data_IF_878281916376
#
_entry.id   IF_878281916376
#
_cell.length_a   1.000
_cell.length_b   1.000
_cell.length_c   1.000
_cell.angle_alpha   90.00
_cell.angle_beta   90.00
_cell.angle_gamma   90.00
#
_symmetry.space_group_name_H-M   'P 1'
#
loop_
_entity.id
_entity.type
_entity.pdbx_description
1 polymer ?
#
# COMPACT_ATOMS: atom_id res chain seq x y z
N UNK A 1 -51.45 4.16 -29.43
CA UNK A 1 -51.25 3.32 -30.13
C UNK A 1 -49.53 3.32 -29.94
N UNK A 2 -49.56 2.45 -28.91
CA UNK A 2 -47.79 0.73 -29.32
C UNK A 2 -46.67 1.75 -29.32
N UNK A 3 -45.63 1.20 -28.34
CA UNK A 3 -44.87 -0.18 -28.30
C UNK A 3 -44.26 0.24 -26.79
N UNK A 4 -43.93 -0.73 -26.40
CA UNK A 4 -42.46 -1.17 -25.90
C UNK A 4 -42.47 -0.67 -24.32
N UNK A 5 -43.57 -0.92 -23.26
CA UNK A 5 -42.84 -1.29 -21.84
C UNK A 5 -43.70 -3.02 -21.37
N UNK A 6 -43.04 -3.41 -21.37
CA UNK A 6 -42.55 -4.69 -19.88
C UNK A 6 -42.13 -5.96 -21.04
N UNK A 7 -41.14 -6.00 -21.33
CA UNK A 7 -40.05 -7.19 -20.90
C UNK A 7 -38.92 -7.13 -20.04
N UNK A 8 -39.65 -7.48 -18.65
CA UNK A 8 -38.56 -8.24 -17.03
C UNK A 8 -38.48 -9.38 -18.09
N UNK A 9 -37.33 -9.64 -18.07
CA UNK A 9 -36.88 -10.78 -18.51
C UNK A 9 -36.53 -11.62 -16.77
N UNK A 10 -37.45 -13.01 -16.68
CA UNK A 10 -37.23 -13.26 -15.55
C UNK A 10 -35.86 -13.91 -15.61
N UNK A 11 -34.98 -14.25 -15.16
CA UNK A 11 -33.87 -14.63 -15.06
C UNK A 11 -34.12 -16.44 -15.07
N UNK A 12 -33.20 -17.08 -16.02
CA UNK A 12 -33.85 -18.41 -16.61
C UNK A 12 -33.48 -19.67 -14.98
N UNK A 13 -34.44 -20.27 -14.49
CA UNK A 13 -34.54 -21.16 -13.50
C UNK A 13 -33.16 -22.38 -13.90
N UNK A 14 -32.54 -22.46 -12.94
CA UNK A 14 -31.23 -22.95 -12.94
C UNK A 14 -30.05 -22.60 -12.84
N UNK A 15 -29.76 -21.91 -12.10
CA UNK A 15 -28.88 -21.90 -11.14
C UNK A 15 -28.93 -21.92 -9.68
N UNK A 16 -28.45 -22.66 -9.25
CA UNK A 16 -28.89 -23.13 -7.81
C UNK A 16 -27.78 -22.00 -6.76
N UNK A 17 -28.89 -21.54 -6.27
CA UNK A 17 -28.78 -19.93 -5.27
C UNK A 17 -27.97 -20.87 -3.92
N UNK A 18 -26.50 -20.70 -4.34
CA UNK A 18 -25.82 -21.00 -3.11
C UNK A 18 -26.06 -20.01 -1.98
N UNK A 19 -26.08 -20.11 -0.96
CA UNK A 19 -26.74 -18.98 -0.15
C UNK A 19 -25.49 -17.75 0.78
N UNK A 20 -26.30 -16.70 0.54
CA UNK A 20 -25.86 -16.05 1.61
C UNK A 20 -24.47 -15.09 1.55
N UNK A 21 -23.80 -16.03 1.79
CA UNK A 21 -22.26 -15.73 2.25
C UNK A 21 -21.46 -14.79 1.08
N UNK A 22 -21.06 -14.87 -0.50
CA UNK A 22 -20.78 -14.32 -1.05
C UNK A 22 -21.59 -12.08 -1.63
N UNK A 23 -22.85 -12.58 -1.02
CA UNK A 23 -23.60 -11.09 -1.01
C UNK A 23 -23.07 -10.23 -0.70
N UNK A 24 -21.94 -10.39 0.73
CA UNK A 24 -21.70 -9.26 1.50
C UNK A 24 -20.90 -8.25 0.48
N UNK A 25 -21.07 -6.76 0.10
CA UNK A 25 -19.99 -5.95 -0.14
C UNK A 25 -18.63 -5.72 0.28
N UNK A 26 -18.16 -7.08 0.83
CA UNK A 26 -17.00 -6.76 1.55
C UNK A 26 -16.40 -8.01 1.25
N UNK A 27 -16.95 -8.86 0.40
CA UNK A 27 -16.44 -10.48 -0.39
C UNK A 27 -14.89 -10.27 -0.11
N UNK A 28 -14.22 -9.56 -1.03
CA UNK A 28 -12.92 -9.54 -1.61
C UNK A 28 -11.83 -9.64 -0.24
N UNK A 29 -11.92 -8.85 0.91
CA UNK A 29 -11.19 -8.57 2.34
C UNK A 29 -11.40 -9.76 3.16
N UNK A 30 -12.80 -9.79 3.60
CA UNK A 30 -13.24 -11.42 3.80
C UNK A 30 -12.09 -12.72 3.39
N UNK A 31 -12.19 -12.68 1.73
CA UNK A 31 -11.15 -13.81 1.59
C UNK A 31 -9.69 -13.39 1.47
N UNK A 32 -8.97 -12.03 1.35
CA UNK A 32 -8.04 -11.82 1.93
C UNK A 32 -7.35 -12.29 3.67
N UNK A 33 -8.70 -12.19 3.91
CA UNK A 33 -8.43 -12.67 5.73
C UNK A 33 -8.25 -13.80 5.52
N UNK A 34 -9.00 -14.55 5.29
CA UNK A 34 -9.31 -16.62 5.23
C UNK A 34 -7.90 -16.96 5.05
N UNK A 35 -7.67 -16.16 3.48
CA UNK A 35 -6.03 -16.45 3.05
C UNK A 35 -4.96 -16.40 3.94
N UNK A 36 -4.78 -15.00 4.89
CA UNK A 36 -3.97 -14.60 5.69
C UNK A 36 -3.69 -15.38 6.92
N UNK A 37 -4.92 -15.87 7.44
CA UNK A 37 -5.37 -16.89 8.66
C UNK A 37 -5.04 -18.35 8.04
N UNK A 38 -5.28 -18.73 6.92
CA UNK A 38 -4.64 -20.44 6.15
C UNK A 38 -2.98 -19.90 6.31
N UNK A 39 -2.41 -19.18 5.91
CA UNK A 39 -1.34 -19.06 5.70
C UNK A 39 -0.51 -18.92 7.29
N UNK A 40 -1.28 -18.25 7.68
CA UNK A 40 -0.64 -17.65 8.94
C UNK A 40 -0.89 -19.34 10.48
N UNK A 41 -1.87 -19.69 9.79
CA UNK A 41 -2.00 -21.08 10.67
C UNK A 41 -1.64 -22.72 9.86
N UNK A 42 -1.66 -22.45 8.98
CA UNK A 42 -0.48 -23.56 8.33
C UNK A 42 0.89 -23.28 8.85
N UNK A 43 1.50 -22.21 8.43
CA UNK A 43 3.16 -21.71 9.16
C UNK A 43 3.23 -22.04 10.79
N UNK A 44 2.28 -21.25 11.07
CA UNK A 44 2.05 -22.11 12.98
C UNK A 44 2.01 -23.55 13.26
N UNK A 45 0.74 -24.31 12.52
CA UNK A 45 1.29 -25.47 12.40
C UNK A 45 2.43 -26.57 12.05
N UNK A 46 3.37 -25.80 10.95
CA UNK A 46 4.66 -26.37 10.13
C UNK A 46 5.24 -26.27 11.40
N UNK A 47 5.67 -24.74 11.92
CA UNK A 47 6.46 -24.77 13.02
C UNK A 47 6.42 -25.67 14.62
N UNK A 48 5.03 -25.86 14.09
CA UNK A 48 4.72 -26.70 15.72
C UNK A 48 4.96 -27.75 15.94
N UNK A 49 4.80 -28.69 13.99
CA UNK A 49 4.89 -29.54 13.88
C UNK A 49 6.38 -30.35 13.61
N UNK A 50 7.61 -29.59 13.87
CA UNK A 50 9.17 -29.74 13.55
C UNK A 50 9.16 -29.44 14.75
N UNK A 51 10.07 -30.89 15.09
CA UNK A 51 10.24 -31.05 16.71
C UNK A 51 11.70 -30.24 16.81
N UNK A 52 12.29 -29.92 15.43
CA UNK A 52 13.92 -29.99 15.21
C UNK A 52 13.80 -27.68 15.23
N UNK A 53 12.51 -27.48 14.78
CA UNK A 53 12.22 -25.88 15.12
C UNK A 53 11.82 -25.42 16.58
N UNK A 54 11.83 -26.39 17.25
CA UNK A 54 11.55 -26.40 18.34
C UNK A 54 12.45 -26.54 19.28
N UNK A 55 13.34 -27.57 18.97
CA UNK A 55 15.17 -27.58 19.34
C UNK A 55 15.82 -26.77 19.04
N UNK A 56 15.30 -25.89 17.86
CA UNK A 56 16.46 -24.80 17.20
C UNK A 56 15.81 -23.95 18.50
N UNK A 57 15.39 -23.66 19.15
CA UNK A 57 15.04 -22.81 20.21
C UNK A 57 15.49 -23.26 21.90
N UNK A 58 16.49 -24.24 21.77
CA UNK A 58 16.42 -24.36 23.30
C UNK A 58 17.07 -23.98 24.42
N UNK A 59 16.79 -24.05 24.93
CA UNK A 59 17.49 -23.50 26.31
C UNK A 59 15.85 -23.36 27.04
N UNK A 60 14.70 -23.30 26.91
CA UNK A 60 13.61 -23.85 27.43
C UNK A 60 12.51 -24.08 26.69
N UNK A 61 11.90 -25.34 26.42
CA UNK A 61 10.35 -25.77 25.97
C UNK A 61 9.55 -24.75 25.70
N UNK A 62 9.27 -23.84 26.56
CA UNK A 62 8.22 -23.20 27.23
C UNK A 62 8.46 -22.04 26.08
N UNK A 63 9.52 -21.07 25.71
CA UNK A 63 9.33 -20.03 24.84
C UNK A 63 8.72 -20.76 23.10
N UNK A 64 9.42 -21.53 22.84
CA UNK A 64 8.73 -22.04 21.64
C UNK A 64 6.89 -22.54 21.36
N UNK A 65 6.29 -22.72 22.48
CA UNK A 65 5.00 -22.93 22.68
C UNK A 65 4.50 -22.08 23.26
N UNK A 66 5.00 -20.26 23.94
CA UNK A 66 4.52 -19.65 24.23
C UNK A 66 4.27 -18.31 22.76
N UNK A 67 5.68 -18.34 21.97
CA UNK A 67 5.23 -17.96 21.00
C UNK A 67 4.71 -18.55 19.56
N UNK A 68 4.08 -20.02 19.83
CA UNK A 68 2.85 -20.16 19.03
C UNK A 68 1.63 -19.50 19.91
N UNK A 69 1.34 -19.47 20.73
CA UNK A 69 -0.25 -19.08 21.02
C UNK A 69 0.21 -18.09 21.41
N UNK A 70 1.13 -17.06 21.75
CA UNK A 70 0.95 -16.12 21.21
C UNK A 70 0.33 -15.37 19.73
N UNK A 71 1.20 -15.70 18.83
CA UNK A 71 0.69 -15.82 17.40
C UNK A 71 -0.34 -16.28 17.03
N UNK A 72 -1.10 -17.47 18.11
CA UNK A 72 -2.55 -17.96 17.77
C UNK A 72 -3.68 -16.96 18.20
N UNK A 73 -3.35 -16.26 19.02
CA UNK A 73 -4.14 -15.50 19.46
C UNK A 73 -4.03 -13.57 19.42
N UNK A 74 -2.94 -13.00 19.21
CA UNK A 74 -2.38 -12.06 18.64
C UNK A 74 -2.91 -11.78 17.52
N UNK A 75 -3.23 -12.34 16.78
CA UNK A 75 -3.14 -12.58 14.94
C UNK A 75 -4.71 -12.26 14.48
N UNK A 76 -5.36 -13.48 15.36
CA UNK A 76 -7.10 -13.29 14.88
C UNK A 76 -7.59 -11.79 15.46
N UNK A 77 -7.21 -11.40 16.92
CA UNK A 77 -7.49 -10.12 17.82
C UNK A 77 -7.23 -9.04 16.92
N UNK A 78 -5.99 -9.01 16.23
CA UNK A 78 -5.52 -7.93 15.10
C UNK A 78 -6.12 -8.04 13.98
N UNK A 79 -6.53 -8.98 13.56
CA UNK A 79 -7.69 -8.86 12.71
C UNK A 79 -8.87 -8.58 12.38
N UNK A 80 -9.28 -9.08 13.93
CA UNK A 80 -10.71 -8.25 14.02
C UNK A 80 -10.59 -6.69 14.59
N UNK A 81 -9.54 -6.38 15.21
CA UNK A 81 -8.97 -4.98 15.24
C UNK A 81 -9.35 -3.93 14.10
N UNK A 82 -8.57 -4.64 13.57
CA UNK A 82 -8.49 -4.05 11.87
C UNK A 82 -9.65 -4.09 10.81
N UNK A 83 -10.37 -4.90 10.89
CA UNK A 83 -11.95 -5.11 10.55
C UNK A 83 -12.54 -3.99 11.39
N UNK A 84 -12.61 -3.45 12.47
CA UNK A 84 -13.44 -2.26 12.91
C UNK A 84 -13.04 -1.09 12.03
N UNK A 85 -14.38 -0.83 12.21
CA UNK A 85 -14.58 1.04 11.39
C UNK A 85 -15.20 1.80 12.17
N UNK A 86 -14.87 2.65 13.10
CA UNK A 86 -16.03 3.46 13.72
C UNK A 86 -16.67 4.19 13.18
N UNK A 87 -17.88 4.40 13.52
CA UNK A 87 -18.67 5.98 12.94
C UNK A 87 -18.23 7.31 12.74
N UNK A 88 -17.74 7.92 11.47
CA UNK A 88 -17.53 9.12 10.93
C UNK A 88 -19.04 10.09 11.14
N UNK A 89 -19.36 10.56 12.08
CA UNK A 89 -20.11 11.74 12.15
C UNK A 89 -19.32 13.40 12.02
N UNK A 90 -19.47 14.07 10.97
CA UNK A 90 -18.27 15.11 10.77
C UNK A 90 -18.77 16.25 11.46
N UNK A 91 -18.12 17.15 12.20
CA UNK A 91 -18.52 18.44 12.82
C UNK A 91 -18.31 19.49 12.02
N UNK A 92 -19.05 20.30 11.99
CA UNK A 92 -19.39 21.20 10.56
C UNK A 92 -18.42 22.21 11.46
N UNK A 93 -17.60 23.18 10.45
CA UNK A 93 -17.12 24.21 10.63
C UNK A 93 -15.17 23.66 10.27
N UNK A 94 -15.02 22.14 10.46
CA UNK A 94 -13.90 21.77 10.00
C UNK A 94 -13.13 22.16 9.03
N UNK A 95 -11.69 22.21 8.42
CA UNK A 95 -10.60 22.20 7.35
C UNK A 95 -11.31 20.85 6.75
N UNK A 96 -10.97 20.73 5.35
CA UNK A 96 -10.98 19.63 4.95
C UNK A 96 -9.66 18.06 5.15
N UNK A 97 -8.80 19.44 5.53
CA UNK A 97 -7.37 18.84 6.06
C UNK A 97 -7.65 18.06 7.54
N UNK A 98 -8.08 18.98 8.59
CA UNK A 98 -8.59 18.28 9.54
C UNK A 98 -9.67 17.41 9.46
N UNK A 99 -10.49 17.05 8.52
CA UNK A 99 -11.35 15.79 8.84
C UNK A 99 -10.71 14.67 8.42
N UNK A 100 -9.54 14.98 7.38
CA UNK A 100 -8.97 13.65 6.61
C UNK A 100 -7.89 13.25 7.76
N UNK A 101 -7.12 14.05 8.57
CA UNK A 101 -6.56 13.91 9.76
C UNK A 101 -7.66 12.98 11.56
N UNK A 102 -8.67 13.58 11.22
CA UNK A 102 -9.69 12.98 12.55
C UNK A 102 -9.96 11.58 11.73
N UNK A 103 -10.28 10.86 10.35
CA UNK A 103 -10.60 10.08 9.70
C UNK A 103 -9.42 8.93 9.67
N UNK A 104 -8.23 9.15 9.79
CA UNK A 104 -6.90 8.86 9.57
C UNK A 104 -6.70 8.34 11.13
N UNK A 105 -6.76 9.63 11.98
CA UNK A 105 -6.23 8.78 13.21
C UNK A 105 -7.71 8.24 13.96
N UNK A 106 -8.69 7.93 13.54
CA UNK A 106 -9.97 7.28 14.06
C UNK A 106 -9.94 5.81 13.27
N UNK A 107 -8.83 5.24 11.91
CA UNK A 107 -8.83 4.42 11.31
C UNK A 107 -8.04 2.85 12.39
N UNK A 108 -8.45 2.04 12.73
CA UNK A 108 -7.43 1.14 13.38
C UNK A 108 -6.66 0.27 12.21
N UNK A 109 -6.92 0.77 10.87
CA UNK A 109 -6.18 -0.10 9.95
C UNK A 109 -4.78 0.50 9.22
N UNK A 110 -5.58 2.01 9.53
CA UNK A 110 -4.48 3.22 9.37
C UNK A 110 -3.30 3.42 10.28
N UNK A 111 -3.87 3.31 11.76
CA UNK A 111 -2.79 3.62 12.83
C UNK A 111 -1.81 1.91 12.77
N UNK A 112 -2.51 0.71 12.80
CA UNK A 112 -1.09 -0.36 12.64
C UNK A 112 -0.59 0.01 11.75
N UNK A 113 -1.11 -0.03 10.32
CA UNK A 113 -0.35 0.31 9.25
C UNK A 113 1.10 2.09 9.21
N UNK A 114 0.60 3.21 9.93
CA UNK A 114 1.04 3.94 10.53
C UNK A 114 2.40 3.69 11.31
N UNK A 115 2.20 2.56 12.38
CA UNK A 115 3.05 2.37 13.28
C UNK A 115 4.26 1.61 13.00
N UNK A 116 3.68 0.47 12.06
CA UNK A 116 4.79 -0.21 11.87
C UNK A 116 5.99 0.61 10.32
N UNK A 117 5.42 0.95 10.05
CA UNK A 117 5.67 2.23 9.18
C UNK A 117 7.01 2.54 9.70
N UNK A 118 6.80 3.59 10.90
CA UNK A 118 7.53 3.98 11.59
C UNK A 118 8.17 3.35 11.88
N UNK A 119 7.88 2.39 12.85
CA UNK A 119 9.07 1.38 13.68
C UNK A 119 10.12 1.26 12.21
N UNK A 120 10.16 0.54 11.44
CA UNK A 120 10.65 -0.03 10.76
C UNK A 120 11.85 1.50 10.07
N UNK A 121 10.85 2.31 9.99
CA UNK A 121 11.66 3.94 9.66
C UNK A 121 12.43 4.13 11.04
N UNK A 122 12.16 3.98 11.72
CA UNK A 122 13.02 4.39 13.05
C UNK A 122 14.15 3.26 12.69
N UNK A 123 13.71 2.29 12.96
CA UNK A 123 15.25 1.02 13.29
C UNK A 123 16.28 1.23 12.00
N UNK A 124 15.29 1.20 10.86
CA UNK A 124 16.51 2.01 9.27
C UNK A 124 17.49 3.17 10.11
N UNK A 125 16.54 4.24 10.46
CA UNK A 125 17.66 5.04 11.23
C UNK A 125 18.22 5.01 12.02
N UNK A 126 18.13 4.24 12.68
CA UNK A 126 18.50 4.02 13.87
C UNK A 126 19.66 2.66 14.33
N UNK A 127 19.81 1.73 13.12
CA UNK A 127 20.41 0.59 13.05
C UNK A 127 21.77 0.65 12.84
N UNK A 128 22.63 1.75 12.82
CA UNK A 128 24.11 1.77 13.59
C UNK A 128 24.34 1.53 14.91
N UNK A 129 23.31 1.90 15.63
CA UNK A 129 23.24 2.21 17.04
C UNK A 129 22.18 1.02 17.86
N UNK A 130 21.55 0.42 17.21
CA UNK A 130 20.39 -0.67 17.05
C UNK A 130 21.63 -2.04 17.08
N UNK A 131 21.73 -2.08 15.98
CA UNK A 131 22.32 -3.55 15.58
C UNK A 131 24.23 -3.71 16.29
N UNK A 132 24.47 -4.85 17.27
CA UNK A 132 25.46 -5.18 17.51
C UNK A 132 26.30 -5.43 16.76
N UNK A 133 26.52 -5.69 15.31
CA UNK A 133 27.71 -6.11 14.26
C UNK A 133 27.38 -5.55 13.38
N UNK A 134 28.48 -5.12 12.67
CA UNK A 134 28.48 -4.48 11.48
C UNK A 134 27.60 -5.73 10.04
N UNK A 135 27.00 -5.29 9.55
CA UNK A 135 26.73 -6.12 8.33
C UNK A 135 27.24 -6.95 7.69
N UNK A 136 28.49 -6.49 7.51
CA UNK A 136 29.42 -7.50 6.37
C UNK A 136 30.91 -7.85 7.69
N UNK A 137 30.11 -7.84 8.82
CA UNK A 137 31.26 -8.28 9.58
C UNK A 137 30.98 -9.99 10.02
N UNK A 138 32.24 -10.93 9.77
CA UNK A 138 32.41 -12.59 9.76
C UNK A 138 32.94 -12.36 11.21
N UNK A 139 32.13 -13.22 11.88
CA UNK A 139 32.31 -12.32 13.39
C UNK A 139 33.47 -14.03 13.77
N UNK A 140 33.24 -15.01 13.27
CA UNK A 140 33.93 -16.53 13.69
C UNK A 140 34.29 -17.02 12.51
N UNK A 141 34.58 -17.27 11.05
CA UNK A 141 34.32 -18.08 9.73
C UNK A 141 34.78 -19.35 9.90
N UNK A 142 35.10 -19.72 11.34
CA UNK A 142 35.37 -21.47 11.48
C UNK A 142 34.11 -21.95 12.45
N UNK A 143 34.15 -21.23 13.24
CA UNK A 143 32.74 -21.66 14.67
C UNK A 143 31.66 -21.61 14.23
N UNK A 144 31.04 -19.94 13.36
CA UNK A 144 29.72 -19.78 13.66
C UNK A 144 29.29 -19.42 12.52
N UNK A 145 29.72 -20.13 11.63
CA UNK A 145 28.72 -20.64 10.46
C UNK A 145 27.49 -21.49 10.61
N UNK A 146 26.34 -20.79 10.16
CA UNK A 146 25.30 -21.63 9.97
C UNK A 146 24.98 -21.69 11.41
N UNK A 147 25.05 -20.79 12.39
CA UNK A 147 24.65 -21.31 13.77
C UNK A 147 23.37 -20.44 13.80
N UNK A 148 22.07 -21.95 14.82
CA UNK A 148 20.87 -21.43 15.19
C UNK A 148 20.50 -20.52 15.88
N UNK A 149 19.45 -19.79 15.56
CA UNK A 149 19.14 -18.58 16.93
C UNK A 149 19.78 -18.70 18.08
N UNK A 150 20.17 -17.68 19.00
CA UNK A 150 21.08 -17.85 20.56
C UNK A 150 20.70 -16.64 21.03
N UNK A 151 21.16 -16.56 22.33
CA UNK A 151 20.82 -14.88 23.05
C UNK A 151 22.18 -14.35 22.60
N UNK A 152 23.16 -14.82 22.08
CA UNK A 152 24.19 -14.27 21.19
C UNK A 152 23.47 -13.79 19.99
N UNK A 153 23.36 -14.40 19.15
CA UNK A 153 22.54 -14.21 18.08
C UNK A 153 21.28 -14.51 17.62
N UNK A 154 20.36 -13.42 17.99
CA UNK A 154 18.60 -13.59 17.95
C UNK A 154 18.23 -14.44 17.03
N UNK A 155 18.70 -13.99 15.69
CA UNK A 155 18.09 -14.56 14.49
C UNK A 155 19.27 -15.55 13.83
N UNK A 156 20.06 -16.12 14.57
CA UNK A 156 20.98 -17.19 14.39
C UNK A 156 22.37 -16.63 13.14
N UNK A 157 22.95 -17.32 12.63
CA UNK A 157 24.20 -16.75 11.93
C UNK A 157 23.95 -17.10 10.52
N UNK A 158 24.98 -16.58 9.51
CA UNK A 158 24.90 -17.17 8.21
C UNK A 158 26.12 -18.21 7.39
N UNK A 159 25.90 -18.07 6.13
CA UNK A 159 26.87 -19.30 5.70
C UNK A 159 28.42 -18.30 5.83
N UNK A 160 28.81 -17.13 5.79
CA UNK A 160 29.62 -16.34 5.99
C UNK A 160 29.95 -15.97 7.48
N UNK A 161 29.20 -16.58 8.23
CA UNK A 161 29.40 -16.45 10.12
C UNK A 161 29.06 -14.71 10.68
N UNK A 162 28.01 -13.86 9.49
CA UNK A 162 27.69 -12.70 10.00
C UNK A 162 26.08 -13.10 10.62
N UNK A 163 26.08 -12.00 11.39
CA UNK A 163 24.40 -11.92 12.20
C UNK A 163 23.40 -11.87 11.31
N UNK A 164 22.77 -12.34 11.55
CA UNK A 164 21.23 -12.42 10.78
C UNK A 164 20.28 -11.27 11.07
N UNK A 165 20.14 -11.20 12.22
CA UNK A 165 19.75 -9.96 12.98
C UNK A 165 20.08 -8.63 12.95
N UNK A 166 21.70 -8.50 12.75
CA UNK A 166 22.32 -7.25 11.69
C UNK A 166 21.95 -6.66 10.89
N UNK A 167 21.87 -7.81 9.85
CA UNK A 167 22.08 -7.85 8.67
C UNK A 167 20.51 -7.35 7.80
N UNK A 168 19.21 -8.16 8.90
CA UNK A 168 17.79 -7.86 8.69
C UNK A 168 17.74 -5.95 9.19
N UNK A 169 18.45 -5.57 10.42
CA UNK A 169 18.00 -4.33 10.53
C UNK A 169 18.39 -3.21 9.43
N UNK A 170 20.07 -3.46 8.93
CA UNK A 170 20.65 -2.56 8.04
C UNK A 170 19.84 -2.75 6.93
N UNK A 171 19.36 -3.95 6.43
CA UNK A 171 18.44 -4.51 5.66
C UNK A 171 17.25 -3.33 5.41
N UNK A 172 17.27 -3.01 6.12
CA UNK A 172 15.45 -2.31 6.55
C UNK A 172 16.14 -0.42 5.72
N UNK A 173 17.41 -0.15 6.24
CA UNK A 173 17.30 0.74 5.37
C UNK A 173 17.53 0.89 4.24
N UNK A 174 18.16 -0.40 3.03
CA UNK A 174 18.33 -0.63 2.03
C UNK A 174 16.90 -0.60 1.71
N UNK A 175 16.42 -1.66 1.48
CA UNK A 175 15.46 -2.11 1.18
C UNK A 175 13.74 -1.00 1.41
N UNK A 176 14.37 -0.39 2.45
CA UNK A 176 12.90 0.55 2.80
C UNK A 176 13.78 1.83 1.51
N UNK A 177 14.94 2.43 1.63
CA UNK A 177 15.36 3.20 0.44
C UNK A 177 15.30 3.22 -0.89
N UNK A 178 15.32 1.87 -1.35
CA UNK A 178 14.89 1.89 -2.60
C UNK A 178 13.30 1.37 -2.91
N UNK A 179 12.42 1.30 -1.71
CA UNK A 179 11.04 1.12 -2.21
C UNK A 179 10.46 2.91 -2.45
N UNK A 180 10.68 3.74 -1.20
CA UNK A 180 10.97 5.49 -1.20
C UNK A 180 10.81 5.94 -2.63
N UNK A 181 12.47 5.52 -2.79
CA UNK A 181 12.84 6.29 -4.19
C UNK A 181 12.42 6.06 -5.26
N UNK A 182 11.97 4.52 -5.79
CA UNK A 182 11.37 3.76 -6.58
C UNK A 182 10.47 4.99 -6.86
N UNK A 183 9.37 4.55 -5.63
CA UNK A 183 7.94 5.23 -5.97
C UNK A 183 8.05 6.39 -5.84
N UNK A 184 8.85 7.28 -5.66
CA UNK A 184 8.61 8.97 -5.27
C UNK A 184 9.62 9.26 -7.34
N UNK A 185 10.07 8.31 -8.11
CA UNK A 185 10.48 8.61 -8.88
C UNK A 185 9.18 8.29 -9.78
N UNK A 186 8.73 7.10 -9.42
CA UNK A 186 7.38 6.91 -10.52
C UNK A 186 6.03 7.63 -10.23
N UNK A 187 5.88 8.39 -8.82
CA UNK A 187 4.75 8.67 -8.71
C UNK A 187 4.73 10.70 -9.42
N UNK A 188 6.22 11.25 -9.57
CA UNK A 188 6.45 12.13 -10.16
C UNK A 188 6.74 12.04 -11.69
N UNK A 189 6.85 11.11 -11.90
CA UNK A 189 6.79 10.70 -13.63
C UNK A 189 5.44 10.58 -13.91
N UNK A 190 4.65 9.78 -13.37
CA UNK A 190 3.27 9.64 -13.67
C UNK A 190 2.30 10.68 -13.40
N UNK A 191 2.31 11.66 -11.73
CA UNK A 191 2.11 12.70 -11.88
C UNK A 191 1.89 13.69 -12.92
N UNK A 192 3.47 14.02 -13.56
CA UNK A 192 3.99 15.03 -14.53
C UNK A 192 2.79 14.27 -15.68
N UNK A 193 3.16 13.23 -16.53
CA UNK A 193 2.97 12.58 -17.66
C UNK A 193 1.27 12.57 -17.54
N UNK A 194 0.40 12.24 -16.65
CA UNK A 194 -1.18 12.34 -16.00
C UNK A 194 -1.48 13.51 -16.37
N UNK A 195 -1.05 14.48 -15.82
CA UNK A 195 -0.92 15.96 -15.92
C UNK A 195 -1.07 16.75 -17.37
N UNK A 196 -0.15 16.50 -18.02
CA UNK A 196 -0.01 16.63 -19.13
C UNK A 196 -1.08 15.56 -20.24
N UNK A 197 -1.33 14.61 -20.52
CA UNK A 197 -1.75 13.96 -21.05
C UNK A 197 -3.36 14.40 -21.20
N UNK A 198 -3.85 14.49 -19.62
CA UNK A 198 -5.44 15.06 -19.08
C UNK A 198 -5.52 16.55 -19.89
N UNK A 199 -4.93 17.21 -19.32
CA UNK A 199 -5.20 18.72 -19.46
C UNK A 199 -4.83 19.13 -20.99
N UNK A 200 -3.65 18.85 -21.86
CA UNK A 200 -3.90 19.37 -23.18
C UNK A 200 -4.56 18.46 -24.46
N UNK A 201 -5.19 17.06 -24.00
CA UNK A 201 -5.50 16.15 -24.86
C UNK A 201 -4.95 15.80 -25.69
N UNK A 202 -5.85 15.86 -27.25
CA UNK A 202 -5.40 15.48 -28.67
C UNK A 202 -4.29 14.90 -28.76
N UNK A 203 -2.97 15.36 -29.02
CA UNK A 203 -2.05 14.54 -30.24
C UNK A 203 -1.07 14.13 -28.10
N UNK A 204 -1.63 15.01 -27.70
CA UNK A 204 -0.14 14.80 -26.09
C UNK A 204 -0.28 13.56 -25.10
N UNK A 205 -1.81 13.34 -25.33
CA UNK A 205 -2.62 12.44 -24.31
C UNK A 205 -2.68 11.24 -25.38
N UNK A 206 -2.76 11.18 -26.83
CA UNK A 206 -2.42 10.06 -27.55
C UNK A 206 -0.94 9.39 -27.61
N UNK A 207 -0.12 10.38 -27.56
CA UNK A 207 0.88 9.93 -27.71
C UNK A 207 1.50 9.41 -26.39
N UNK A 208 1.23 9.78 -25.26
CA UNK A 208 1.83 9.54 -24.04
C UNK A 208 1.13 7.99 -23.54
N UNK A 209 -0.06 7.81 -23.46
CA UNK A 209 -1.05 7.07 -23.65
C UNK A 209 -1.13 5.48 -24.71
N UNK A 210 -0.41 5.83 -25.91
CA UNK A 210 0.00 4.76 -26.56
C UNK A 210 1.27 4.16 -26.01
N UNK A 211 2.30 4.98 -26.13
CA UNK A 211 3.70 5.05 -25.26
C UNK A 211 3.18 3.96 -24.17
N UNK A 212 2.60 4.54 -23.20
CA UNK A 212 1.85 3.59 -21.91
C UNK A 212 1.41 2.38 -21.95
N UNK A 213 0.46 2.25 -23.20
CA UNK A 213 -0.26 0.81 -23.76
C UNK A 213 1.22 -0.24 -24.06
N UNK A 214 1.66 0.19 -25.08
CA UNK A 214 2.65 -0.61 -25.29
C UNK A 214 3.43 -0.91 -24.17
N UNK A 215 4.20 -0.44 -23.06
CA UNK A 215 4.59 -0.62 -22.14
C UNK A 215 4.00 -1.52 -21.31
N UNK A 216 2.76 -1.18 -21.05
CA UNK A 216 1.83 -2.03 -20.08
C UNK A 216 1.45 -3.55 -20.67
N UNK A 217 1.26 -3.66 -22.56
CA UNK A 217 1.86 -4.91 -22.84
C UNK A 217 2.30 -6.03 -22.89
N UNK A 218 3.62 -5.32 -22.25
CA UNK A 218 5.32 -6.46 -21.60
C UNK A 218 4.47 -6.86 -20.25
N UNK A 219 5.10 -8.34 -19.83
CA UNK A 219 4.80 -8.49 -18.50
C UNK A 219 6.40 -7.60 -17.46
N UNK A 220 6.04 -6.90 -16.58
CA UNK A 220 6.77 -6.33 -16.17
C UNK A 220 8.15 -6.55 -15.39
N UNK A 221 7.66 -7.86 -14.92
CA UNK A 221 8.94 -8.37 -14.45
C UNK A 221 9.24 -8.69 -15.28
N UNK A 222 9.12 -9.33 -16.50
CA UNK A 222 10.17 -9.58 -17.61
C UNK A 222 11.21 -9.08 -18.15
N UNK A 223 10.42 -7.47 -18.07
CA UNK A 223 11.01 -6.46 -18.49
C UNK A 223 12.28 -6.14 -18.09
N UNK A 224 11.58 -6.38 -16.48
CA UNK A 224 13.15 -5.46 -15.56
C UNK A 224 14.22 -6.73 -15.83
N UNK A 225 13.74 -7.74 -16.07
CA UNK A 225 15.01 -8.97 -16.32
C UNK A 225 16.00 -8.53 -17.15
N UNK A 226 15.10 -8.25 -18.05
CA UNK A 226 16.00 -7.60 -19.46
C UNK A 226 16.62 -6.89 -19.77
N UNK A 227 15.99 -5.86 -18.70
CA UNK A 227 16.74 -4.27 -18.70
C UNK A 227 17.70 -4.28 -17.35
N UNK A 228 17.81 -4.87 -16.53
CA UNK A 228 18.48 -5.47 -15.62
C UNK A 228 19.77 -6.25 -16.05
N UNK A 229 19.54 -7.15 -16.65
CA UNK A 229 20.75 -7.95 -17.24
C UNK A 229 21.12 -7.17 -18.42
N UNK A 230 20.36 -6.51 -18.88
CA UNK A 230 21.44 -5.78 -20.02
C UNK A 230 22.40 -4.29 -19.80
N UNK A 231 22.05 -4.33 -18.43
CA UNK A 231 22.94 -2.70 -17.81
C UNK A 231 23.76 -3.41 -16.76
N UNK A 232 23.54 -4.95 -15.99
CA UNK A 232 24.24 -5.16 -15.21
C UNK A 232 25.64 -4.73 -15.36
N UNK A 233 26.43 -4.96 -16.07
CA UNK A 233 27.59 -5.02 -16.79
C UNK A 233 28.44 -2.80 -16.86
N UNK A 234 27.91 -2.48 -16.74
CA UNK A 234 27.92 -0.62 -16.75
C UNK A 234 28.67 -1.17 -15.68
N UNK A 235 29.77 -0.14 -15.67
CA UNK A 235 30.55 0.38 -14.49
C UNK A 235 30.37 1.06 -13.79
N UNK A 236 29.73 2.17 -14.14
CA UNK A 236 28.64 3.07 -13.02
C UNK A 236 27.45 2.28 -12.20
N UNK A 237 27.08 1.39 -12.60
CA UNK A 237 26.57 0.43 -11.73
C UNK A 237 27.19 -0.71 -11.11
N UNK A 238 28.40 -0.58 -11.00
CA UNK A 238 28.82 -1.81 -10.44
C UNK A 238 29.12 -1.74 -8.84
N UNK A 239 29.25 -2.90 -8.20
CA UNK A 239 28.95 -2.80 -6.41
C UNK A 239 27.56 -2.31 -6.27
N UNK A 240 27.70 -1.47 -5.10
CA UNK A 240 26.87 -1.00 -4.46
C UNK A 240 25.71 -0.28 -4.99
N UNK A 241 26.55 0.04 -6.07
CA UNK A 241 25.81 1.25 -6.95
C UNK A 241 24.58 0.66 -7.82
N UNK A 242 24.73 -0.29 -7.86
CA UNK A 242 23.64 -1.00 -8.34
C UNK A 242 21.94 -0.56 -7.89
N UNK A 243 22.22 -0.54 -6.89
CA UNK A 243 21.13 -0.12 -5.99
C UNK A 243 20.48 1.29 -6.89
N UNK A 244 20.89 2.17 -7.79
CA UNK A 244 20.34 3.13 -8.09
C UNK A 244 19.93 2.67 -9.90
N UNK A 245 20.54 1.35 -10.57
CA UNK A 245 20.07 0.77 -11.10
C UNK A 245 18.95 0.49 -10.95
N UNK A 246 18.19 -0.15 -10.36
CA UNK A 246 17.29 -1.07 -9.67
C UNK A 246 16.24 0.15 -9.50
N UNK A 247 16.35 1.07 -8.67
CA UNK A 247 15.73 2.12 -8.47
C UNK A 247 15.46 3.29 -9.22
N UNK A 248 16.19 3.39 -10.54
CA UNK A 248 15.59 3.77 -11.93
C UNK A 248 14.70 3.22 -12.59
N UNK A 249 15.33 1.52 -12.87
CA UNK A 249 13.89 0.96 -13.87
C UNK A 249 12.91 0.74 -13.02
N UNK A 250 12.99 0.19 -11.54
CA UNK A 250 11.79 -0.15 -11.31
C UNK A 250 10.42 1.65 -10.99
N UNK A 251 11.49 2.58 -11.06
CA UNK A 251 10.46 3.61 -11.16
C UNK A 251 10.08 4.43 -12.64
N UNK A 252 11.05 3.79 -13.58
CA UNK A 252 10.47 4.09 -14.87
C UNK A 252 10.13 3.31 -15.72
N UNK A 253 9.32 2.00 -14.71
CA UNK A 253 8.64 1.24 -14.71
C UNK A 253 6.87 1.23 -14.27
N UNK A 254 7.09 1.88 -13.07
CA UNK A 254 6.24 2.45 -12.07
C UNK A 254 5.34 3.04 -12.48
N UNK A 255 5.15 3.98 -12.94
CA UNK A 255 4.73 5.51 -13.43
C UNK A 255 3.53 5.18 -14.25
N UNK A 256 3.16 4.33 -15.00
CA UNK A 256 1.72 3.90 -16.05
C UNK A 256 0.75 4.61 -14.94
N UNK A 257 0.67 3.28 -14.39
CA UNK A 257 -0.38 3.16 -13.18
C UNK A 257 -1.07 4.77 -12.59
N UNK A 258 -0.23 5.34 -12.20
CA UNK A 258 -0.31 6.78 -11.34
C UNK A 258 -0.56 7.48 -13.01
N UNK A 259 0.06 7.42 -13.98
CA UNK A 259 -0.76 8.32 -14.84
C UNK A 259 -1.78 8.61 -15.77
N UNK A 260 -2.27 7.14 -15.32
CA UNK A 260 -3.73 6.69 -15.62
C UNK A 260 -4.46 7.13 -14.85
N UNK A 261 -4.24 7.38 -13.53
CA UNK A 261 -5.18 7.97 -12.47
C UNK A 261 -5.34 9.17 -12.53
N UNK A 262 -4.20 9.78 -12.85
CA UNK A 262 -4.05 11.45 -12.59
C UNK A 262 -4.47 11.65 -14.01
N UNK A 263 -4.54 11.32 -14.91
CA UNK A 263 -5.07 11.62 -16.07
C UNK A 263 -6.84 11.64 -15.80
N UNK A 264 -7.28 10.71 -15.62
CA UNK A 264 -8.75 10.30 -15.48
C UNK A 264 -9.09 11.96 -14.34
N UNK A 265 -8.41 11.92 -13.41
CA UNK A 265 -8.67 13.31 -12.49
C UNK A 265 -8.43 14.36 -13.51
N UNK A 266 -7.52 14.63 -13.54
CA UNK A 266 -7.74 15.77 -15.06
C UNK A 266 -8.88 16.40 -15.85
N UNK A 267 -8.90 14.93 -16.45
CA UNK A 267 -10.20 15.22 -17.50
C UNK A 267 -11.24 16.00 -16.71
N UNK A 268 -11.65 15.09 -15.32
CA UNK A 268 -12.63 15.32 -14.52
C UNK A 268 -12.70 17.14 -13.99
N UNK A 269 -11.73 17.25 -13.24
CA UNK A 269 -11.28 18.88 -13.32
C UNK A 269 -11.22 19.89 -14.40
N UNK A 270 -10.74 19.06 -15.42
CA UNK A 270 -10.37 20.23 -16.91
C UNK A 270 -11.97 21.24 -17.31
N UNK A 271 -13.05 20.54 -17.09
CA UNK A 271 -14.46 21.32 -17.10
C UNK A 271 -15.48 21.89 -15.88
N UNK A 272 -14.18 22.16 -14.87
CA UNK A 272 -14.86 22.35 -14.00
C UNK A 272 -14.54 24.28 -13.85
N UNK A 273 -15.79 24.95 -13.21
CA UNK A 273 -15.67 26.53 -13.22
C UNK A 273 -14.68 27.44 -12.94
N UNK A 274 -13.92 26.47 -12.05
CA UNK A 274 -12.46 27.21 -11.52
C UNK A 274 -11.64 27.33 -12.77
N UNK A 275 -11.97 26.16 -13.79
CA UNK A 275 -10.62 27.02 -14.38
C UNK A 275 -11.32 27.35 -15.92
N UNK A 276 -12.43 27.46 -15.80
CA UNK A 276 -13.31 28.93 -16.73
C UNK A 276 -12.89 30.07 -16.11
N UNK A 277 -12.85 30.33 -14.96
CA UNK A 277 -12.85 31.78 -13.67
C UNK A 277 -11.33 32.04 -14.29
N UNK A 278 -10.58 31.17 -14.10
CA UNK A 278 -8.83 31.12 -14.07
C UNK A 278 -8.70 31.31 -15.49
N UNK A 279 -9.49 30.85 -16.63
CA UNK A 279 -9.20 31.28 -17.94
C UNK A 279 -9.51 32.80 -18.22
N UNK A 280 -10.88 33.11 -17.90
CA UNK A 280 -11.33 34.85 -18.26
C UNK A 280 -10.52 35.78 -17.00
N UNK A 281 -9.78 35.23 -16.16
CA UNK A 281 -8.63 36.09 -15.60
C UNK A 281 -7.20 35.94 -15.89
N UNK A 282 -7.70 35.11 -17.26
CA UNK A 282 -6.02 35.69 -18.00
C UNK A 282 -4.77 34.90 -17.45
N UNK A 283 -5.10 33.96 -16.76
CA UNK A 283 -4.08 32.80 -16.11
C UNK A 283 -3.67 31.71 -17.25
N UNK A 284 -2.53 31.57 -17.68
CA UNK A 284 -1.74 31.11 -18.73
C UNK A 284 -1.81 29.64 -17.97
N UNK A 285 -1.87 28.24 -18.88
CA UNK A 285 -2.18 27.11 -18.94
C UNK A 285 -1.72 26.09 -17.97
N UNK A 286 -0.49 26.47 -17.74
CA UNK A 286 0.91 26.32 -17.04
C UNK A 286 0.64 26.51 -15.28
N UNK A 287 -0.10 27.82 -15.18
CA UNK A 287 -0.60 28.24 -13.60
C UNK A 287 -1.50 27.29 -13.46
N UNK A 288 -2.89 27.13 -14.51
CA UNK A 288 -3.99 26.53 -13.94
C UNK A 288 -3.88 25.11 -14.06
N UNK A 289 -2.65 24.70 -14.42
CA UNK A 289 -2.00 23.52 -14.37
C UNK A 289 -1.75 23.06 -12.92
N UNK A 290 -0.30 24.01 -12.63
CA UNK A 290 0.21 23.41 -11.08
C UNK A 290 -0.30 23.96 -10.31
N UNK A 291 -0.95 25.31 -10.47
CA UNK A 291 -1.73 25.91 -9.02
C UNK A 291 -3.21 25.31 -8.88
N UNK A 292 -3.82 25.29 -9.52
CA UNK A 292 -5.31 24.62 -9.65
C UNK A 292 -5.76 23.24 -9.84
N UNK A 293 -4.57 22.83 -10.65
CA UNK A 293 -5.26 21.51 -10.92
C UNK A 293 -4.78 20.64 -9.94
N UNK A 294 -3.39 20.85 -10.36
CA UNK A 294 -2.07 19.34 -9.88
C UNK A 294 -2.88 19.29 -8.49
N UNK A 295 -3.28 20.24 -7.24
CA UNK A 295 -3.39 20.03 -6.10
C UNK A 295 -3.90 19.42 -5.74
N UNK A 296 -5.42 19.33 -6.65
CA UNK A 296 -6.58 18.79 -6.40
C UNK A 296 -6.29 17.13 -7.28
N UNK A 297 -5.21 16.33 -7.63
CA UNK A 297 -4.76 15.57 -7.86
C UNK A 297 -3.62 14.72 -7.03
N UNK A 298 -3.22 15.25 -6.15
CA UNK A 298 -2.52 14.88 -4.90
C UNK A 298 -2.69 13.52 -4.26
N UNK A 299 -4.01 14.12 -4.07
CA UNK A 299 -4.61 12.63 -3.31
C UNK A 299 -4.68 11.53 -3.82
N UNK A 300 -5.30 11.16 -4.66
CA UNK A 300 -5.20 10.12 -5.14
C UNK A 300 -3.83 9.39 -5.77
N UNK A 301 -2.68 10.11 -5.52
CA UNK A 301 -1.28 9.94 -5.98
C UNK A 301 -0.65 9.58 -4.62
N UNK A 302 -1.01 10.04 -3.96
CA UNK A 302 -0.18 9.74 -2.07
C UNK A 302 -1.13 8.38 -1.74
N UNK A 303 -2.04 8.38 -2.06
CA UNK A 303 -2.68 7.07 -2.19
C UNK A 303 -1.62 6.04 -2.58
N UNK A 304 -2.35 6.32 -4.05
CA UNK A 304 -1.22 5.22 -5.22
C UNK A 304 0.80 4.82 -4.59
N UNK A 305 0.98 5.93 -4.54
CA UNK A 305 2.33 6.10 -3.63
C UNK A 305 2.52 5.10 -2.49
N UNK A 306 1.81 4.96 -1.58
CA UNK A 306 1.90 4.38 -0.30
C UNK A 306 1.53 3.27 -0.71
N UNK A 307 0.58 2.40 -1.46
CA UNK A 307 0.74 1.46 -1.97
C UNK A 307 1.77 0.88 -2.86
N UNK A 308 2.59 1.24 -3.37
CA UNK A 308 3.32 1.25 -4.64
C UNK A 308 4.60 1.12 -3.81
N UNK A 309 4.81 1.29 -2.86
CA UNK A 309 5.92 1.06 -1.58
C UNK A 309 6.28 -0.29 -1.83
N UNK A 310 5.27 -0.79 -0.83
CA UNK A 310 4.66 -2.82 -0.60
C UNK A 310 5.41 -3.64 -1.78
N UNK A 311 4.39 -2.94 -2.92
CA UNK A 311 5.04 -3.21 -4.38
C UNK A 311 6.08 -3.26 -5.21
N UNK A 312 6.64 -2.54 -4.30
CA UNK A 312 8.35 -2.20 -5.48
C UNK A 312 9.06 -3.17 -4.25
N UNK A 313 9.21 -3.22 -2.91
CA UNK A 313 10.01 -3.75 -2.15
C UNK A 313 9.54 -5.38 -2.57
N UNK A 314 8.72 -5.80 -2.97
CA UNK A 314 8.19 -6.97 -3.44
C UNK A 314 8.89 -7.59 -4.66
N UNK A 315 9.17 -6.43 -5.82
CA UNK A 315 9.72 -6.67 -6.95
C UNK A 315 11.20 -6.62 -7.06
N UNK A 316 11.39 -5.93 -5.55
CA UNK A 316 13.24 -5.60 -5.32
C UNK A 316 13.40 -7.07 -5.04
N UNK A 317 12.45 -8.17 -4.25
CA UNK A 317 13.20 -9.15 -3.61
C UNK A 317 12.93 -10.46 -4.39
N UNK A 318 12.19 -9.55 -5.60
CA UNK A 318 12.17 -11.11 -6.81
C UNK A 318 13.35 -10.81 -7.34
N UNK A 319 13.61 -9.74 -7.77
CA UNK A 319 15.05 -9.35 -8.98
C UNK A 319 16.02 -10.01 -8.13
N UNK A 320 16.45 -9.83 -6.73
CA UNK A 320 17.26 -10.73 -5.66
C UNK A 320 17.64 -12.13 -5.69
N UNK A 321 15.80 -12.43 -5.58
CA UNK A 321 15.69 -14.11 -5.72
C UNK A 321 16.28 -14.49 -7.33
N UNK A 322 16.17 -13.77 -8.06
CA UNK A 322 16.41 -14.06 -9.40
C UNK A 322 18.25 -13.72 -9.51
N UNK A 323 18.57 -13.22 -8.55
CA UNK A 323 20.51 -13.06 -8.98
C UNK A 323 20.61 -11.45 -9.42
N UNK A 324 19.73 -10.36 -10.01
CA UNK A 324 19.73 -9.27 -10.21
C UNK A 324 19.59 -8.27 -9.45
N UNK A 325 19.45 -8.75 -8.27
CA UNK A 325 19.69 -7.71 -6.95
C UNK A 325 20.96 -7.27 -6.95
N UNK A 326 21.24 -6.47 -5.38
CA UNK A 326 22.32 -5.63 -4.87
C UNK A 326 23.30 -6.97 -5.14
N UNK A 327 24.37 -6.60 -5.29
CA UNK A 327 25.20 -7.75 -5.11
C UNK A 327 25.89 -7.63 -3.71
N UNK A 328 26.57 -8.90 -2.79
CA UNK A 328 26.75 -8.61 -1.48
C UNK A 328 28.12 -7.66 -1.19
N UNK A 329 28.61 -7.01 -0.19
CA UNK A 329 28.25 -7.48 0.93
C UNK A 329 26.65 -6.82 1.84
N UNK A 330 26.03 -6.04 0.64
CA UNK A 330 25.21 -5.10 0.87
C UNK A 330 23.92 -5.92 1.56
N UNK A 331 23.50 -5.54 3.01
CA UNK A 331 22.18 -6.19 3.10
C UNK A 331 21.25 -5.48 2.69
N UNK A 332 20.35 -6.51 1.87
CA UNK A 332 18.97 -6.38 1.30
C UNK A 332 17.93 -7.37 1.64
N UNK A 333 16.98 -7.36 1.91
CA UNK A 333 16.01 -8.73 2.87
C UNK A 333 15.73 -9.18 1.51
N UNK A 334 15.67 -8.75 0.26
CA UNK A 334 15.67 -9.93 -0.65
C UNK A 334 17.18 -10.72 -0.70
N UNK A 335 18.25 -10.31 -1.02
CA UNK A 335 19.27 -10.56 -1.31
C UNK A 335 19.53 -11.93 -0.30
N UNK A 336 19.33 -11.64 1.04
CA UNK A 336 19.38 -12.49 2.34
C UNK A 336 18.15 -13.64 1.87
N UNK A 337 16.69 -13.62 1.75
CA UNK A 337 15.77 -14.66 1.59
C UNK A 337 16.31 -15.48 -0.03
N UNK A 338 17.02 -15.11 -0.51
CA UNK A 338 18.06 -15.34 -2.23
C UNK A 338 19.02 -16.48 -1.50
N UNK A 339 19.93 -16.03 -0.59
CA UNK A 339 20.89 -16.77 -0.17
C UNK A 339 20.53 -17.99 1.02
N UNK A 340 19.54 -17.41 1.71
CA UNK A 340 18.62 -18.76 2.41
C UNK A 340 18.29 -19.67 1.80
N UNK A 341 17.61 -19.65 0.80
CA UNK A 341 17.06 -20.81 -0.17
C UNK A 341 17.79 -22.24 -0.24
N UNK A 342 18.98 -21.89 -0.65
CA UNK A 342 19.47 -23.51 -0.65
C UNK A 342 19.83 -24.07 1.18
N UNK A 343 19.15 -23.03 2.06
CA UNK A 343 19.45 -23.52 3.09
C UNK A 343 18.07 -24.15 3.62
N UNK A 344 17.37 -23.48 3.35
CA UNK A 344 16.02 -23.75 3.69
C UNK A 344 15.42 -24.97 5.06
N UNK A 345 15.63 -26.47 4.35
CA UNK A 345 15.93 -27.25 4.88
C UNK A 345 16.11 -27.12 6.47
N UNK A 346 17.49 -26.49 6.58
CA UNK A 346 18.16 -27.16 7.82
C UNK A 346 18.45 -26.02 8.44
N UNK A 347 18.44 -24.85 8.17
CA UNK A 347 18.66 -23.45 8.27
C UNK A 347 17.74 -22.54 8.05
N UNK A 348 16.99 -22.84 8.31
CA UNK A 348 15.25 -21.87 7.92
C UNK A 348 15.46 -20.14 8.23
N UNK A 349 16.01 -20.14 9.68
CA UNK A 349 16.21 -18.96 10.01
C UNK A 349 16.44 -17.70 8.88
N UNK A 350 17.37 -18.96 7.67
CA UNK A 350 18.16 -17.34 6.85
C UNK A 350 16.91 -17.14 5.94
N UNK A 351 16.17 -17.26 5.66
CA UNK A 351 14.95 -16.59 4.59
C UNK A 351 13.91 -16.69 5.35
N UNK A 352 13.60 -17.08 6.89
CA UNK A 352 12.80 -16.85 7.29
C UNK A 352 12.22 -15.38 8.61
N UNK A 353 13.29 -14.94 8.48
CA UNK A 353 13.94 -13.54 9.73
C UNK A 353 13.86 -12.54 8.11
N UNK A 354 14.33 -12.45 7.29
CA UNK A 354 14.66 -11.30 5.96
C UNK A 354 13.04 -11.19 5.46
N UNK A 355 12.16 -12.40 5.26
CA UNK A 355 11.22 -12.59 4.40
C UNK A 355 10.10 -12.20 5.58
N UNK A 356 10.20 -12.16 6.90
CA UNK A 356 9.02 -11.80 7.61
C UNK A 356 9.08 -10.28 7.78
N UNK A 357 10.48 -9.78 7.79
CA UNK A 357 10.61 -8.28 7.46
C UNK A 357 9.78 -7.83 6.10
N UNK A 358 10.06 -7.99 5.28
CA UNK A 358 9.41 -7.81 3.60
C UNK A 358 7.54 -7.88 4.02
N UNK A 359 7.27 -9.34 4.56
CA UNK A 359 5.76 -9.64 5.07
C UNK A 359 4.86 -8.45 5.92
N UNK A 360 5.63 -8.03 6.81
CA UNK A 360 5.10 -6.77 8.08
C UNK A 360 5.99 -5.88 7.11
N UNK A 361 6.70 -5.03 6.34
CA UNK A 361 7.11 -4.16 5.78
C UNK A 361 5.69 -3.68 4.52
N UNK A 362 5.62 -4.79 3.68
CA UNK A 362 4.41 -4.66 2.55
C UNK A 362 2.78 -4.51 3.20
N UNK A 363 2.83 -5.01 4.22
CA UNK A 363 1.47 -5.54 4.97
C UNK A 363 1.37 -3.89 5.80
N UNK A 364 1.77 -3.07 5.81
CA UNK A 364 2.35 -2.12 6.81
C UNK A 364 2.16 -1.12 5.65
N UNK A 365 2.64 -0.88 4.79
CA UNK A 365 2.49 0.27 3.59
C UNK A 365 1.22 0.07 3.29
N UNK A 366 0.92 -1.12 2.78
CA UNK A 366 -0.74 -1.62 2.34
C UNK A 366 -1.85 -0.63 3.46
N UNK A 367 -1.99 -1.32 4.53
CA UNK A 367 -2.73 -0.86 5.40
C UNK A 367 -2.18 0.79 5.93
N UNK A 368 -1.41 1.75 5.19
CA UNK A 368 -1.34 2.53 5.69
C UNK A 368 -1.95 3.25 4.40
N UNK A 369 -1.45 2.98 3.39
CA UNK A 369 -2.27 3.42 1.87
C UNK A 369 -3.92 3.11 1.67
N UNK A 370 -4.33 2.32 2.43
CA UNK A 370 -5.69 1.91 2.50
C UNK A 370 -6.50 2.71 3.36
N UNK A 371 -5.24 3.11 4.50
CA UNK A 371 -6.18 4.12 5.64
C UNK A 371 -6.03 5.48 5.01
N UNK A 372 -5.03 6.01 3.95
CA UNK A 372 -4.79 7.06 3.52
C UNK A 372 -5.84 7.26 2.57
N UNK A 373 -6.08 6.27 1.92
CA UNK A 373 -7.28 6.55 0.67
C UNK A 373 -8.60 6.32 1.43
N UNK A 374 -9.19 6.44 2.90
CA UNK A 374 -10.38 5.89 3.52
C UNK A 374 -10.14 7.47 4.04
N UNK A 375 -9.47 8.33 4.17
CA UNK A 375 -9.37 9.83 5.15
C UNK A 375 -9.42 10.49 4.08
N UNK A 376 -8.84 10.40 2.75
CA UNK A 376 -8.65 11.21 1.45
C UNK A 376 -9.77 11.15 1.26
N UNK A 377 -10.59 10.00 0.81
CA UNK A 377 -12.16 9.96 -0.03
C UNK A 377 -12.93 11.25 0.54
N UNK A 378 -13.37 12.36 0.13
CA UNK A 378 -14.22 13.11 0.35
C UNK A 378 -16.01 12.37 0.39
N UNK A 379 -16.53 11.51 -0.18
CA UNK A 379 -17.91 10.66 -0.43
C UNK A 379 -18.14 10.07 0.81
N UNK A 380 -17.28 9.83 1.57
CA UNK A 380 -16.84 9.55 2.96
C UNK A 380 -17.34 10.48 3.87
N UNK A 381 -17.80 11.65 3.48
CA UNK A 381 -17.96 12.57 4.00
C UNK A 381 -19.21 13.25 3.99
N UNK A 382 -20.12 12.81 2.78
CA UNK A 382 -21.65 12.94 2.58
C UNK A 382 -22.57 11.65 2.94
N UNK A 383 -21.58 10.77 3.13
CA UNK A 383 -22.56 9.85 3.98
C UNK A 383 -22.64 9.73 5.70
N UNK A 384 -22.60 10.78 5.83
CA UNK A 384 -23.32 11.19 7.28
C UNK A 384 -24.96 11.39 6.43
N UNK A 385 -25.54 10.33 7.27
CA UNK A 385 -27.10 11.08 6.78
C UNK A 385 -27.51 11.96 7.20
N UNK A 386 -28.00 12.44 5.61
CA UNK A 386 -28.64 14.08 5.51
C UNK A 386 -29.68 14.24 6.72
N UNK A 387 -29.68 15.03 8.38
CA UNK A 387 -30.40 14.35 9.04
C UNK A 387 -32.26 14.54 8.48
N UNK A 388 -32.63 13.31 9.26
CA UNK A 388 -33.79 13.14 8.76
C UNK A 388 -34.69 14.85 9.20
N UNK A 389 -36.04 14.38 8.08
CA UNK A 389 -36.58 15.88 8.46
C UNK A 389 -37.04 16.31 10.16
N UNK A 390 -37.36 15.27 10.55
CA UNK A 390 -37.45 15.09 11.72
C UNK A 390 -36.20 15.72 12.65
N UNK A 391 -34.89 15.50 12.41
CA UNK A 391 -33.90 15.39 12.84
C UNK A 391 -33.44 17.41 12.69
N UNK A 392 -34.10 17.45 11.49
CA UNK A 392 -33.77 18.97 10.31
C UNK A 392 -34.72 19.91 11.80
N UNK A 393 -35.60 19.52 11.72
CA UNK A 393 -37.19 20.43 12.91
C UNK A 393 -36.65 20.69 13.81
N UNK A 394 -36.36 18.90 14.73
CA UNK A 394 -35.31 19.49 16.38
C UNK A 394 -34.33 20.30 16.23
N UNK A 395 -32.86 20.54 15.18
CA UNK A 395 -31.89 21.41 15.13
C UNK A 395 -32.66 22.92 15.17
N UNK A 396 -33.33 22.99 13.99
CA UNK A 396 -34.09 24.32 13.64
C UNK A 396 -34.95 25.17 14.97
N UNK A 397 -35.53 23.79 15.55
CA UNK A 397 -36.31 24.61 17.06
C UNK A 397 -35.52 24.83 18.48
N UNK A 398 -34.30 23.91 18.26
CA UNK A 398 -33.18 24.17 19.15
C UNK A 398 -32.52 25.16 18.47
N UNK A 399 -32.47 26.05 17.41
CA UNK A 399 -31.43 26.79 17.21
C UNK A 399 -32.06 28.46 17.54
N UNK A 400 -31.43 29.06 18.84
CA UNK A 400 -32.41 30.59 19.10
C UNK A 400 -31.96 31.42 17.67
N UNK A 401 -33.16 31.72 17.35
CA UNK A 401 -33.40 32.39 16.44
C UNK A 401 -34.25 32.35 15.38
N UNK A 402 -34.70 30.96 15.37
CA UNK A 402 -35.51 30.54 14.19
C UNK A 402 -36.94 30.55 14.84
N UNK A 403 -37.13 31.41 15.75
CA UNK A 403 -38.89 30.74 16.35
C UNK A 403 -38.83 32.46 15.40
N UNK A 404 -40.48 32.06 14.67
CA UNK A 404 -41.09 32.93 14.03
C UNK A 404 -40.85 33.64 12.73
N UNK A 405 -41.63 33.29 11.92
CA UNK A 405 -41.91 34.16 10.96
C UNK A 405 -41.05 33.67 9.59
N UNK A 406 -41.97 33.14 8.53
CA UNK A 406 -41.33 33.11 7.63
C UNK A 406 -40.54 31.75 6.73
N UNK A 407 -40.75 30.71 7.01
CA UNK A 407 -40.70 29.42 6.25
C UNK A 407 -40.74 29.50 4.68
N UNK A 408 -39.57 29.45 3.97
CA UNK A 408 -39.79 29.78 2.71
C UNK A 408 -40.19 28.08 2.37
N UNK A 409 -41.37 28.08 1.38
CA UNK A 409 -41.39 26.63 0.72
C UNK A 409 -41.11 26.41 -0.61
N UNK A 410 -40.14 25.72 -0.21
CA UNK A 410 -38.94 24.95 -0.58
C UNK A 410 -39.58 23.12 -0.76
N UNK A 411 -40.34 23.45 -0.41
CA UNK A 411 -41.20 21.69 -0.71
C UNK A 411 -41.65 21.57 -2.09
N UNK A 412 -41.74 22.43 -3.15
CA UNK A 412 -42.45 22.39 -4.31
C UNK A 412 -41.92 21.62 -5.66
N UNK A 413 -40.00 22.55 -5.65
CA UNK A 413 -39.90 22.30 -6.74
C UNK A 413 -38.67 21.38 -6.86
N UNK A 414 -37.99 20.41 -6.05
CA UNK A 414 -37.30 19.38 -6.46
C UNK A 414 -37.69 18.14 -6.85
N UNK A 415 -38.57 18.02 -7.12
CA UNK A 415 -39.65 16.30 -8.00
C UNK A 415 -39.42 16.69 -9.28
N UNK A 416 -38.98 17.68 -9.94
CA UNK A 416 -38.74 17.76 -11.35
C UNK A 416 -37.19 17.31 -11.73
N UNK A 417 -36.83 17.35 -10.84
CA UNK A 417 -35.06 17.10 -11.18
C UNK A 417 -34.32 15.77 -11.64
N UNK A 418 -35.11 14.53 -10.70
CA UNK A 418 -34.96 13.37 -10.62
C UNK A 418 -35.48 12.82 -11.90
N UNK A 419 -35.92 13.55 -13.12
CA UNK A 419 -36.61 12.67 -14.44
C UNK A 419 -35.38 13.32 -15.57
N UNK A 420 -34.60 14.21 -15.06
CA UNK A 420 -33.26 14.24 -16.22
C UNK A 420 -31.94 14.07 -15.24
N UNK A 421 -31.42 12.74 -15.32
CA UNK A 421 -30.00 12.25 -15.39
C UNK A 421 -29.75 11.56 -14.97
#
# INVERSE_FOLDING_TARGET
MADSQARRGEAPKGWVNWPGIWQLREGPRLLGFWVLLVCFVSLTLLILRSDRVLDSFDGDGDLGHFWALLGCTLFPALVLFLARKPPFVPKYGKSQWQLVRERFLRSPQAQVGFFFVASFSFVAIVAPYLAQYQPDELIDPIHMKLQPPSLAHPFGTDKFSRDVLSRVIYGSQISLTIGLFTVGLSATLGLLLGLLAGYFGGKTDWIIMRVLEVLLSLPRLVFLLVLMTLFKDVEFFAGERRIYLIVFFLGLMGWMGTARLVRGEVLQKRGQDFVHAGRALGFGDLRILFRHIMPNCLAPVIVSASLGVGGTILVDASLSFLGLGVPPPVPTWGADVADGQEYLLLEWWLSAFPGLAIMIAVTSFNLLGDGLRDALDPRLASTGKLPSDEEIQVLMAQTPGFRGEEAPEIAGDFDQGEKQR
#
